data_IF_175801418765
#
_entry.id   IF_175801418765
#
_cell.length_a   1.000
_cell.length_b   1.000
_cell.length_c   1.000
_cell.angle_alpha   90.00
_cell.angle_beta   90.00
_cell.angle_gamma   90.00
#
_symmetry.space_group_name_H-M   'P 1'
#
loop_
_entity.id
_entity.type
_entity.pdbx_description
1 polymer ?
#
# COMPACT_ATOMS: atom_id res chain seq x y z
N UNK A 1 -63.12 -14.18 15.32
CA UNK A 1 -64.92 -13.54 15.47
C UNK A 1 -64.28 -11.55 15.59
N UNK A 2 -64.65 -11.03 14.89
CA UNK A 2 -64.83 -9.07 14.73
C UNK A 2 -63.14 -8.97 14.46
N UNK A 3 -62.61 -8.26 13.50
CA UNK A 3 -62.99 -6.60 13.00
C UNK A 3 -63.03 -5.46 13.92
N UNK A 4 -61.83 -4.43 13.29
CA UNK A 4 -62.14 -3.52 13.03
C UNK A 4 -60.88 -2.59 13.60
N UNK A 5 -60.36 -1.74 12.24
CA UNK A 5 -60.73 -1.12 11.18
C UNK A 5 -60.66 0.44 11.59
N UNK A 6 -60.12 1.16 11.06
CA UNK A 6 -60.27 2.64 10.45
C UNK A 6 -58.97 2.81 9.87
N UNK A 7 -58.95 3.11 8.58
CA UNK A 7 -59.44 3.33 7.49
C UNK A 7 -59.11 4.97 6.97
N UNK A 8 -58.11 6.03 6.44
CA UNK A 8 -58.86 6.02 5.16
C UNK A 8 -58.66 7.76 4.85
N UNK A 9 -57.87 8.49 4.05
CA UNK A 9 -57.93 9.02 2.84
C UNK A 9 -56.59 8.98 1.71
N UNK A 10 -56.23 8.63 1.36
CA UNK A 10 -56.44 9.19 0.05
C UNK A 10 -55.92 10.80 -0.46
N UNK A 11 -54.94 10.89 -1.88
CA UNK A 11 -54.24 10.35 -2.85
C UNK A 11 -53.69 10.88 -3.98
N UNK A 12 -53.22 10.54 -4.94
CA UNK A 12 -52.53 11.37 -6.09
C UNK A 12 -51.02 11.86 -5.59
N UNK A 13 -50.02 11.43 -6.41
CA UNK A 13 -50.06 10.66 -7.89
C UNK A 13 -49.24 9.23 -8.19
N UNK A 14 -50.11 8.82 -8.93
CA UNK A 14 -49.07 7.68 -9.56
C UNK A 14 -48.46 8.19 -10.70
N UNK A 15 -47.31 7.31 -10.18
CA UNK A 15 -46.36 7.04 -11.63
C UNK A 15 -46.63 5.54 -11.50
N UNK A 16 -47.09 4.51 -12.32
CA UNK A 16 -47.04 3.34 -12.23
C UNK A 16 -45.72 3.48 -13.11
N UNK A 17 -44.87 1.79 -12.39
CA UNK A 17 -43.60 0.93 -12.33
C UNK A 17 -43.72 -0.07 -11.76
N UNK A 18 -44.51 -0.78 -12.54
CA UNK A 18 -44.80 -2.24 -11.65
C UNK A 18 -43.78 -3.16 -13.03
N UNK A 19 -42.80 -3.57 -12.30
CA UNK A 19 -42.02 -4.49 -13.29
C UNK A 19 -40.44 -5.18 -12.68
N UNK A 20 -40.74 -6.39 -12.35
CA UNK A 20 -38.99 -7.07 -11.65
C UNK A 20 -39.13 -6.84 -10.20
N UNK A 21 -38.53 -7.62 -9.51
CA UNK A 21 -38.05 -8.71 -9.48
C UNK A 21 -36.68 -8.61 -10.02
N UNK A 22 -36.16 -7.42 -10.21
CA UNK A 22 -34.49 -7.50 -10.79
C UNK A 22 -33.66 -9.06 -9.63
N UNK A 23 -33.03 -9.39 -10.49
CA UNK A 23 -32.11 -10.23 -10.30
C UNK A 23 -31.39 -9.54 -9.40
N UNK A 24 -31.20 -11.12 -8.33
CA UNK A 24 -29.45 -10.93 -7.62
C UNK A 24 -28.85 -10.92 -8.79
N UNK A 25 -28.19 -9.76 -7.96
CA UNK A 25 -27.29 -8.95 -9.12
C UNK A 25 -26.46 -9.29 -10.15
N UNK A 26 -26.71 -9.84 -11.57
CA UNK A 26 -26.03 -10.84 -12.42
C UNK A 26 -24.04 -10.96 -12.30
N UNK A 27 -24.03 -9.58 -11.88
CA UNK A 27 -22.54 -9.45 -11.42
C UNK A 27 -21.91 -10.54 -10.26
N UNK A 28 -22.89 -10.92 -9.55
CA UNK A 28 -22.32 -11.63 -8.58
C UNK A 28 -21.71 -13.54 -8.94
N UNK A 29 -21.80 -13.17 -10.10
CA UNK A 29 -21.66 -14.79 -11.14
C UNK A 29 -21.03 -14.56 -12.17
N UNK A 30 -20.13 -13.09 -12.54
CA UNK A 30 -19.53 -12.37 -13.60
C UNK A 30 -18.24 -13.39 -13.29
N UNK A 31 -17.46 -13.70 -14.74
CA UNK A 31 -16.54 -14.48 -14.39
C UNK A 31 -15.07 -13.67 -13.92
N UNK A 32 -14.39 -14.21 -13.10
CA UNK A 32 -13.07 -13.40 -13.00
C UNK A 32 -12.28 -13.33 -14.74
N UNK A 33 -12.07 -12.64 -15.28
CA UNK A 33 -10.79 -12.59 -15.77
C UNK A 33 -9.57 -11.45 -15.62
N UNK A 34 -8.24 -12.06 -14.88
CA UNK A 34 -7.24 -11.71 -14.73
C UNK A 34 -6.60 -10.56 -15.39
N UNK A 35 -6.37 -9.68 -15.43
CA UNK A 35 -6.19 -8.67 -16.04
C UNK A 35 -7.04 -7.72 -17.15
N UNK A 36 -8.10 -8.00 -16.69
CA UNK A 36 -9.13 -7.22 -17.45
C UNK A 36 -10.53 -7.47 -17.32
N UNK A 37 -11.28 -7.73 -16.40
CA UNK A 37 -12.80 -7.98 -15.85
C UNK A 37 -12.98 -8.54 -14.73
N UNK A 38 -13.69 -7.82 -13.68
CA UNK A 38 -14.37 -8.60 -12.99
C UNK A 38 -15.90 -7.98 -12.08
N UNK A 39 -17.18 -8.49 -11.92
CA UNK A 39 -17.91 -8.27 -11.81
C UNK A 39 -18.98 -7.02 -12.30
N UNK A 40 -18.75 -7.25 -13.96
CA UNK A 40 -19.36 -6.66 -14.93
C UNK A 40 -18.82 -5.54 -14.97
N UNK A 41 -17.37 -5.16 -14.31
CA UNK A 41 -16.47 -4.00 -14.76
C UNK A 41 -15.40 -4.29 -15.50
N UNK A 42 -15.20 -3.77 -16.24
CA UNK A 42 -13.48 -3.41 -17.06
C UNK A 42 -12.65 -2.85 -16.20
N UNK A 43 -11.22 -3.40 -16.53
CA UNK A 43 -10.39 -2.51 -16.30
C UNK A 43 -10.11 -1.54 -17.34
N UNK A 44 -9.91 -0.45 -17.24
CA UNK A 44 -9.43 1.03 -18.15
C UNK A 44 -10.64 1.66 -18.60
N UNK A 45 -12.05 1.12 -18.12
CA UNK A 45 -13.23 1.85 -18.53
C UNK A 45 -13.54 3.11 -17.91
N UNK A 46 -14.31 3.96 -18.55
CA UNK A 46 -14.78 4.68 -17.09
C UNK A 46 -15.54 4.46 -16.15
N UNK A 47 -15.60 5.36 -15.13
CA UNK A 47 -16.23 4.93 -13.62
C UNK A 47 -17.63 5.29 -14.23
N UNK A 48 -18.41 6.11 -15.15
CA UNK A 48 -19.34 6.21 -15.40
C UNK A 48 -20.18 4.60 -16.16
N UNK A 49 -19.43 3.68 -16.64
CA UNK A 49 -19.69 2.78 -16.54
C UNK A 49 -19.93 1.34 -15.49
N UNK A 50 -19.23 1.74 -14.23
CA UNK A 50 -19.45 1.17 -13.10
C UNK A 50 -20.74 1.98 -12.68
N UNK A 51 -21.14 2.90 -12.82
CA UNK A 51 -22.16 3.45 -12.14
C UNK A 51 -23.20 2.95 -13.10
N UNK A 52 -23.53 3.22 -14.48
CA UNK A 52 -24.87 2.79 -14.62
C UNK A 52 -25.01 1.03 -14.38
N UNK A 53 -23.82 0.16 -14.34
CA UNK A 53 -24.05 -1.01 -13.50
C UNK A 53 -24.44 -1.29 -12.55
N UNK A 54 -23.63 -0.50 -10.93
CA UNK A 54 -23.89 -0.70 -10.19
C UNK A 54 -24.36 0.17 -9.41
N UNK A 55 -25.06 1.75 -10.02
CA UNK A 55 -25.38 2.71 -9.09
C UNK A 55 -23.84 3.36 -8.38
N UNK A 56 -24.21 4.59 -7.96
CA UNK A 56 -23.64 5.30 -6.56
C UNK A 56 -22.86 4.61 -5.43
N UNK A 57 -21.68 4.69 -5.37
CA UNK A 57 -21.66 3.77 -4.24
C UNK A 57 -21.54 4.64 -3.03
N UNK A 58 -21.28 3.35 -1.71
CA UNK A 58 -22.20 3.95 -0.70
C UNK A 58 -21.20 4.70 0.10
N UNK A 59 -19.83 4.69 -0.40
CA UNK A 59 -18.53 5.19 0.04
C UNK A 59 -17.69 6.11 -0.89
N UNK A 60 -17.06 6.89 -0.78
CA UNK A 60 -16.15 7.63 -1.83
C UNK A 60 -14.66 7.64 -0.48
N UNK A 61 -13.55 7.70 -1.14
CA UNK A 61 -12.33 7.88 -0.65
C UNK A 61 -11.13 8.09 -1.47
N UNK A 62 -10.39 9.04 -0.93
CA UNK A 62 -8.85 9.12 -1.92
C UNK A 62 -8.01 8.97 -0.98
N UNK A 63 -7.14 7.90 -1.53
CA UNK A 63 -5.91 7.19 -0.65
C UNK A 63 -4.41 7.32 -1.82
N UNK A 64 -3.68 7.47 -1.47
CA UNK A 64 -2.36 7.59 -2.34
C UNK A 64 -2.03 7.72 -3.92
N UNK A 65 -3.10 8.61 -4.15
CA UNK A 65 -3.26 9.44 -5.26
C UNK A 65 -4.23 8.44 -5.88
N UNK A 66 -4.94 7.49 -5.59
CA UNK A 66 -5.98 7.11 -6.26
C UNK A 66 -7.44 7.46 -5.78
N UNK A 67 -8.49 7.34 -6.45
CA UNK A 67 -9.88 7.50 -5.83
C UNK A 67 -10.88 5.96 -5.70
N UNK A 68 -11.34 6.04 -4.80
CA UNK A 68 -11.85 4.64 -3.99
C UNK A 68 -13.32 4.83 -4.07
N UNK A 69 -14.31 3.49 -4.77
CA UNK A 69 -15.62 3.54 -4.62
C UNK A 69 -15.45 2.22 -4.11
N UNK A 70 -16.76 2.43 -2.71
CA UNK A 70 -17.04 1.63 -1.87
C UNK A 70 -18.55 1.19 -2.28
N UNK A 71 -18.89 -0.42 -2.54
CA UNK A 71 -20.08 -0.59 -3.07
C UNK A 71 -20.44 -1.96 -1.67
N UNK A 72 -21.69 -2.03 -1.30
CA UNK A 72 -22.47 -3.16 -0.71
C UNK A 72 -21.56 -3.08 0.45
N UNK A 73 -22.33 -2.74 1.65
CA UNK A 73 -21.57 -2.88 3.04
C UNK A 73 -21.93 -4.73 3.36
N UNK A 74 -20.74 -5.60 3.68
CA UNK A 74 -20.89 -6.79 4.07
C UNK A 74 -21.72 -7.03 5.61
N UNK A 75 -20.52 -6.13 6.89
CA UNK A 75 -21.09 -6.08 8.14
C UNK A 75 -21.41 -4.87 8.66
N UNK A 76 -21.95 -4.33 9.60
CA UNK A 76 -22.80 -3.91 10.15
C UNK A 76 -21.11 -3.25 11.00
N UNK A 77 -21.30 -2.08 11.24
CA UNK A 77 -20.08 -1.24 12.23
C UNK A 77 -18.23 -1.68 11.74
N UNK A 78 -18.03 -2.60 10.91
CA UNK A 78 -16.92 -2.65 10.19
C UNK A 78 -16.41 -1.33 9.94
N UNK A 79 -14.76 -1.86 9.43
CA UNK A 79 -14.30 -0.45 9.35
C UNK A 79 -14.40 -0.06 8.28
N UNK A 80 -13.89 0.97 7.25
CA UNK A 80 -13.39 1.26 5.71
C UNK A 80 -12.35 0.38 5.23
N UNK A 81 -11.37 0.00 5.92
CA UNK A 81 -9.97 -0.92 6.08
C UNK A 81 -9.88 -2.03 6.39
N UNK A 82 -11.12 -2.36 6.74
CA UNK A 82 -11.87 -4.00 6.51
C UNK A 82 -11.93 -4.82 5.23
N UNK A 83 -11.52 -5.20 5.00
CA UNK A 83 -11.37 -5.98 3.33
C UNK A 83 -12.96 -6.57 3.41
N UNK A 84 -12.95 -7.37 4.54
CA UNK A 84 -14.20 -8.01 5.28
C UNK A 84 -15.42 -7.42 4.94
N UNK A 85 -15.58 -6.29 4.96
CA UNK A 85 -16.79 -5.33 5.43
C UNK A 85 -17.26 -4.85 3.94
N UNK A 86 -16.59 -4.89 2.58
CA UNK A 86 -17.52 -4.24 1.76
C UNK A 86 -17.60 -5.81 0.76
N UNK A 87 -18.51 -5.28 -0.05
CA UNK A 87 -18.63 -6.62 -1.50
C UNK A 87 -17.76 -6.40 -2.70
N UNK A 88 -17.60 -4.95 -2.86
CA UNK A 88 -17.15 -4.38 -3.68
C UNK A 88 -16.33 -3.42 -3.92
N UNK A 89 -14.93 -2.74 -4.11
CA UNK A 89 -13.98 -1.58 -4.16
C UNK A 89 -13.78 -1.46 -5.50
N UNK A 90 -14.06 -0.47 -5.86
CA UNK A 90 -13.01 0.10 -7.14
C UNK A 90 -11.89 1.12 -7.56
N UNK A 91 -10.65 0.63 -7.71
CA UNK A 91 -10.10 1.96 -7.72
C UNK A 91 -9.39 2.27 -8.84
N UNK A 92 -9.83 3.70 -8.93
CA UNK A 92 -10.00 4.40 -10.24
C UNK A 92 -8.61 5.60 -10.20
N UNK A 93 -8.14 5.75 -11.09
CA UNK A 93 -7.54 7.27 -11.92
C UNK A 93 -8.15 8.35 -11.89
N UNK A 94 -7.58 9.42 -11.44
CA UNK A 94 -8.12 10.98 -11.68
C UNK A 94 -7.85 11.40 -12.69
N UNK A 95 -8.98 12.10 -12.85
CA UNK A 95 -8.90 12.35 -14.73
C UNK A 95 -7.88 13.47 -14.39
N UNK A 96 -7.56 14.24 -13.39
CA UNK A 96 -6.71 15.23 -13.08
C UNK A 96 -7.70 16.34 -12.38
N UNK A 97 -8.78 16.33 -12.15
CA UNK A 97 -9.74 17.39 -11.33
C UNK A 97 -9.70 17.11 -10.57
N UNK A 98 -8.78 16.35 -9.28
CA UNK A 98 -8.96 16.28 -8.23
C UNK A 98 -10.06 15.69 -7.18
N UNK A 99 -11.53 14.68 -7.89
CA UNK A 99 -12.09 14.40 -7.10
C UNK A 99 -12.80 12.88 -7.97
N UNK A 100 -13.44 12.14 -7.09
CA UNK A 100 -14.02 11.26 -7.75
C UNK A 100 -15.41 11.85 -8.99
N UNK A 101 -15.16 11.73 -10.53
CA UNK A 101 -16.02 11.67 -11.36
C UNK A 101 -16.39 10.99 -12.30
N UNK A 102 -17.33 10.63 -13.57
CA UNK A 102 -17.74 9.99 -14.72
C UNK A 102 -16.50 9.40 -15.10
N UNK A 103 -15.53 9.78 -15.72
CA UNK A 103 -14.64 10.30 -16.53
C UNK A 103 -13.48 9.32 -16.18
N UNK A 104 -13.44 9.38 -14.39
CA UNK A 104 -12.12 8.65 -13.95
C UNK A 104 -12.22 6.98 -14.28
N UNK A 105 -11.09 6.67 -14.53
CA UNK A 105 -10.43 5.50 -15.27
C UNK A 105 -10.21 4.42 -14.16
N UNK A 106 -10.81 3.29 -14.53
CA UNK A 106 -10.98 1.97 -13.81
C UNK A 106 -9.26 1.59 -13.96
N UNK A 107 -8.59 1.50 -12.58
CA UNK A 107 -7.55 0.95 -12.22
C UNK A 107 -7.58 -0.79 -11.53
N UNK A 108 -8.56 -1.00 -10.63
CA UNK A 108 -8.61 -2.27 -10.01
C UNK A 108 -10.10 -2.50 -9.44
N UNK A 109 -10.71 -3.51 -9.28
CA UNK A 109 -11.86 -4.29 -8.54
C UNK A 109 -11.08 -5.08 -8.05
N UNK A 110 -11.97 -5.14 -6.22
CA UNK A 110 -11.81 -5.74 -5.55
C UNK A 110 -13.28 -6.66 -5.17
N UNK A 111 -13.19 -7.82 -5.01
CA UNK A 111 -14.48 -8.38 -4.61
C UNK A 111 -14.06 -9.16 -3.40
N UNK A 112 -14.92 -9.57 -2.75
CA UNK A 112 -15.53 -10.06 -0.98
C UNK A 112 -16.69 -10.87 -1.01
N UNK A 113 -16.64 -12.24 0.17
CA UNK A 113 -17.69 -12.54 0.05
C UNK A 113 -19.14 -11.56 0.60
N UNK A 114 -20.36 -11.91 -0.21
CA UNK A 114 -20.86 -13.11 -1.41
C UNK A 114 -20.06 -12.65 -2.94
N UNK A 115 -19.46 -13.33 -3.12
CA UNK A 115 -18.80 -13.06 -4.94
C UNK A 115 -18.84 -14.96 -5.02
N UNK A 116 -18.97 -15.24 -6.11
CA UNK A 116 -19.45 -16.34 -6.98
C UNK A 116 -18.89 -16.40 -7.85
N UNK A 117 -18.28 -15.29 -8.92
CA UNK A 117 -17.01 -15.61 -10.03
C UNK A 117 -16.04 -16.20 -9.90
N UNK A 118 -15.61 -17.23 -10.86
CA UNK A 118 -13.91 -17.79 -10.78
C UNK A 118 -13.73 -17.28 -12.06
N UNK A 119 -12.54 -17.86 -12.19
CA UNK A 119 -11.89 -17.83 -13.49
C UNK A 119 -12.03 -19.16 -14.19
N UNK A 120 -11.01 -19.00 -15.78
CA UNK A 120 -11.53 -19.99 -16.65
C UNK A 120 -11.03 -21.45 -15.97
N UNK A 121 -9.82 -21.83 -14.79
CA UNK A 121 -9.60 -22.64 -14.16
C UNK A 121 -10.23 -22.89 -13.06
N UNK A 122 -11.53 -22.36 -13.07
CA UNK A 122 -12.06 -22.16 -11.43
C UNK A 122 -11.63 -21.62 -10.28
N UNK A 123 -10.68 -20.82 -10.29
CA UNK A 123 -10.16 -20.43 -9.22
C UNK A 123 -10.80 -18.97 -8.61
N UNK A 124 -11.28 -18.94 -7.44
CA UNK A 124 -11.56 -17.46 -7.00
C UNK A 124 -11.87 -17.98 -5.40
N UNK A 125 -13.47 -16.69 -4.88
CA UNK A 125 -13.16 -17.11 -3.02
C UNK A 125 -13.78 -18.28 -3.03
N UNK A 126 -13.20 -18.26 -1.95
CA UNK A 126 -13.13 -19.54 -1.14
C UNK A 126 -11.92 -20.94 -1.15
N UNK A 127 -11.16 -20.55 -2.44
CA UNK A 127 -10.03 -21.66 -3.08
C UNK A 127 -9.25 -20.94 -1.99
N UNK A 128 -8.49 -22.71 -1.86
CA UNK A 128 -7.26 -22.83 -1.63
C UNK A 128 -5.80 -22.36 -1.99
N UNK A 129 -4.87 -21.77 -1.22
CA UNK A 129 -3.70 -22.06 -1.89
C UNK A 129 -2.87 -22.45 -3.36
N UNK A 130 -3.56 -23.74 -2.56
CA UNK A 130 -2.94 -24.96 -3.95
C UNK A 130 -3.60 -24.96 -5.13
N UNK A 131 -4.99 -24.15 -5.26
CA UNK A 131 -5.91 -24.27 -6.05
C UNK A 131 -5.88 -23.23 -7.16
N UNK A 132 -5.49 -21.80 -6.20
CA UNK A 132 -4.35 -20.92 -6.69
C UNK A 132 -3.17 -20.65 -7.93
N UNK A 133 -2.30 -21.70 -6.53
CA UNK A 133 -1.44 -21.99 -7.48
C UNK A 133 -1.28 -22.82 -8.48
N UNK A 134 -2.13 -23.91 -8.63
CA UNK A 134 -2.63 -24.77 -10.05
C UNK A 134 -2.65 -24.29 -11.39
N UNK A 135 -3.79 -22.47 -11.22
CA UNK A 135 -3.49 -22.32 -11.91
C UNK A 135 -2.81 -21.23 -12.30
N UNK A 136 -2.53 -20.62 -11.51
CA UNK A 136 -1.57 -19.38 -11.95
C UNK A 136 -0.35 -19.84 -11.86
N UNK A 137 0.62 -20.89 -11.42
CA UNK A 137 1.80 -21.35 -10.80
C UNK A 137 2.26 -21.22 -9.77
N UNK A 138 3.60 -21.22 -9.51
CA UNK A 138 4.01 -20.55 -8.25
C UNK A 138 3.81 -18.73 -7.76
N UNK A 139 3.58 -18.73 -6.33
CA UNK A 139 2.71 -17.58 -6.32
C UNK A 139 4.19 -16.20 -6.76
N UNK A 140 4.45 -15.17 -7.28
CA UNK A 140 4.84 -14.43 -7.62
C UNK A 140 5.80 -14.02 -6.30
N UNK A 141 4.69 -12.85 -5.38
CA UNK A 141 5.38 -12.12 -4.06
C UNK A 141 4.07 -12.88 -2.71
N UNK A 142 4.33 -13.02 -1.92
CA UNK A 142 3.78 -12.73 -0.61
C UNK A 142 4.06 -12.32 0.18
N UNK A 143 2.79 -11.20 1.10
CA UNK A 143 2.50 -10.73 1.56
C UNK A 143 1.83 -11.13 3.14
N UNK A 144 2.27 -11.15 4.31
CA UNK A 144 1.64 -11.53 5.58
C UNK A 144 1.52 -10.49 6.55
N UNK A 145 0.48 -10.67 6.93
CA UNK A 145 -0.51 -9.56 8.08
C UNK A 145 -1.50 -10.58 9.07
N UNK A 146 -1.60 -10.03 10.27
CA UNK A 146 -2.87 -10.64 11.06
C UNK A 146 -4.03 -9.85 10.78
N UNK A 147 -4.75 -10.89 10.85
CA UNK A 147 -6.54 -10.68 10.37
C UNK A 147 -7.08 -9.70 11.56
N UNK A 148 -8.51 -9.39 11.61
CA UNK A 148 -8.98 -8.78 12.82
C UNK A 148 -9.22 -9.58 14.10
N UNK A 149 -9.35 -10.84 13.56
CA UNK A 149 -9.18 -12.17 14.80
C UNK A 149 -7.95 -12.54 15.70
N UNK A 150 -7.37 -12.39 14.66
CA UNK A 150 -5.48 -12.61 14.74
C UNK A 150 -5.26 -13.81 13.72
N UNK A 151 -5.83 -14.47 12.75
CA UNK A 151 -5.61 -15.16 11.92
C UNK A 151 -4.47 -14.78 10.99
N UNK A 152 -3.50 -15.32 10.39
CA UNK A 152 -2.72 -15.48 9.55
C UNK A 152 -3.27 -14.92 8.22
N UNK A 153 -3.04 -13.73 7.28
CA UNK A 153 -3.89 -13.69 6.20
C UNK A 153 -3.03 -13.14 5.13
N UNK A 154 -2.92 -13.85 3.89
CA UNK A 154 -1.29 -13.79 3.03
C UNK A 154 -1.90 -13.38 2.23
N UNK A 155 -1.71 -12.19 1.34
CA UNK A 155 -1.56 -11.60 0.22
C UNK A 155 -1.10 -12.16 -1.07
N UNK A 156 -1.42 -12.85 -2.07
CA UNK A 156 -0.27 -13.45 -2.98
C UNK A 156 -1.00 -12.36 -4.28
N UNK A 157 0.51 -12.24 -4.76
CA UNK A 157 0.57 -11.18 -6.05
C UNK A 157 0.95 -12.41 -7.32
N UNK A 158 -0.15 -12.27 -7.93
CA UNK A 158 0.45 -12.44 -9.32
C UNK A 158 -0.08 -11.15 -10.75
N UNK A 159 1.19 -10.11 -10.60
CA UNK A 159 1.10 -8.84 -11.11
C UNK A 159 1.27 -9.03 -12.46
N UNK A 160 2.14 -10.08 -13.44
CA UNK A 160 2.12 -10.36 -14.73
C UNK A 160 0.62 -11.12 -14.65
N UNK A 161 0.02 -11.33 -14.04
CA UNK A 161 -1.28 -12.04 -14.52
C UNK A 161 -2.59 -11.24 -14.21
N UNK A 162 -2.22 -9.42 -13.49
CA UNK A 162 -3.01 -8.84 -13.04
C UNK A 162 -3.91 -9.78 -12.30
N UNK A 163 -3.66 -10.20 -11.16
CA UNK A 163 -5.20 -10.91 -10.42
C UNK A 163 -3.71 -10.74 -8.75
N UNK A 164 -4.55 -10.52 -7.80
CA UNK A 164 -3.65 -10.57 -6.40
C UNK A 164 -5.30 -11.43 -5.38
N UNK A 165 -4.61 -12.21 -4.88
CA UNK A 165 -5.52 -13.37 -3.50
C UNK A 165 -5.50 -12.84 -2.04
N UNK A 166 -6.05 -12.39 -1.55
CA UNK A 166 -6.16 -12.24 -0.33
C UNK A 166 -6.66 -13.33 0.49
N UNK A 167 -5.78 -14.71 1.00
CA UNK A 167 -5.90 -15.44 1.38
C UNK A 167 -5.73 -16.07 3.21
N UNK A 168 -7.15 -16.77 3.35
CA UNK A 168 -7.53 -16.72 4.70
C UNK A 168 -6.85 -18.80 4.89
N UNK A 169 -5.95 -19.16 5.49
CA UNK A 169 -5.57 -20.63 5.35
C UNK A 169 -6.83 -20.90 6.12
N UNK A 170 -7.46 -20.63 6.96
CA UNK A 170 -8.94 -21.87 7.38
C UNK A 170 -9.79 -21.30 6.29
N UNK A 171 -10.04 -20.47 5.67
CA UNK A 171 -11.21 -20.16 4.71
C UNK A 171 -10.88 -20.47 3.25
N UNK A 172 -9.63 -20.45 2.98
CA UNK A 172 -9.05 -19.79 1.26
C UNK A 172 -9.43 -18.80 0.95
N UNK A 173 -9.02 -18.06 -0.44
CA UNK A 173 -9.58 -17.09 -0.82
C UNK A 173 -10.94 -16.28 0.10
N UNK A 174 -10.34 -15.18 0.57
CA UNK A 174 -11.56 -14.57 1.05
C UNK A 174 -11.69 -13.12 0.32
N UNK A 175 -10.77 -12.80 -0.47
CA UNK A 175 -10.94 -11.96 -1.41
C UNK A 175 -10.35 -11.88 -2.65
N UNK A 176 -10.87 -11.41 -4.09
CA UNK A 176 -9.57 -11.43 -5.23
C UNK A 176 -9.83 -10.01 -5.62
N UNK A 177 -8.49 -9.16 -5.92
CA UNK A 177 -8.37 -8.18 -6.71
C UNK A 177 -7.95 -8.42 -8.35
N UNK A 178 -8.61 -7.53 -9.16
CA UNK A 178 -8.22 -7.75 -10.59
C UNK A 178 -7.63 -6.18 -11.14
N UNK A 179 -6.54 -6.48 -11.77
CA UNK A 179 -5.78 -4.88 -11.87
C UNK A 179 -5.44 -5.47 -13.65
N UNK A 180 -4.89 -4.17 -14.46
CA UNK A 180 -4.33 -4.64 -15.59
C UNK A 180 -2.93 -5.30 -15.22
N UNK A 181 -2.70 -5.83 -16.42
CA UNK A 181 -1.30 -6.54 -16.64
C UNK A 181 -0.53 -5.50 -16.29
N UNK A 182 0.47 -6.19 -15.39
CA UNK A 182 1.32 -5.76 -14.44
C UNK A 182 1.55 -5.06 -13.52
N UNK A 183 -0.10 -4.79 -12.88
CA UNK A 183 -0.80 -4.30 -11.64
C UNK A 183 -1.13 -2.51 -11.88
N UNK A 184 -1.77 -2.33 -10.26
CA UNK A 184 -1.84 -0.92 -10.69
C UNK A 184 -0.48 0.15 -11.08
N UNK A 185 -1.21 1.26 -12.33
CA UNK A 185 -0.17 2.24 -12.64
C UNK A 185 0.10 2.68 -11.77
N UNK A 186 1.16 3.24 -11.19
CA UNK A 186 1.90 4.66 -10.41
C UNK A 186 0.89 5.88 -11.18
N UNK A 187 0.50 6.70 -10.14
CA UNK A 187 -0.22 7.96 -10.21
C UNK A 187 0.59 8.78 -9.46
N UNK A 188 0.91 9.94 -10.79
CA UNK A 188 1.67 10.93 -10.80
C UNK A 188 0.94 12.28 -10.56
N UNK A 189 0.92 12.57 -8.29
CA UNK A 189 0.16 13.33 -8.16
C UNK A 189 0.14 14.94 -8.71
N UNK A 190 -0.48 15.46 -9.68
CA UNK A 190 -0.62 16.78 -10.02
C UNK A 190 -0.08 17.47 -8.83
N UNK A 191 0.71 18.58 -9.04
CA UNK A 191 0.67 19.74 -8.13
C UNK A 191 -0.59 20.67 -7.63
N UNK A 192 -1.36 20.08 -6.46
CA UNK A 192 -2.28 21.09 -5.97
C UNK A 192 -2.73 20.66 -4.74
N UNK A 193 -2.02 21.28 -3.56
CA UNK A 193 -2.26 21.18 -2.52
C UNK A 193 -2.82 20.34 -1.31
N UNK A 194 -2.04 19.93 -0.69
CA UNK A 194 -2.58 19.20 0.74
C UNK A 194 -2.88 17.58 0.34
N UNK A 195 -1.79 16.98 1.08
CA UNK A 195 -1.77 15.88 2.01
C UNK A 195 -2.47 14.14 1.06
N UNK A 196 -2.11 13.44 0.71
CA UNK A 196 -2.16 12.08 0.64
C UNK A 196 -1.32 11.37 0.05
N UNK A 197 -0.81 10.34 1.08
CA UNK A 197 0.27 9.36 1.23
C UNK A 197 -0.31 8.23 0.72
N UNK A 198 0.56 7.25 -0.24
CA UNK A 198 0.43 5.64 -0.60
C UNK A 198 1.43 5.61 -1.27
N UNK A 199 2.11 4.49 -1.07
CA UNK A 199 2.80 3.76 -2.25
C UNK A 199 4.47 3.67 -2.39
N UNK A 200 4.92 4.27 -1.02
CA UNK A 200 6.65 4.60 -1.26
C UNK A 200 7.74 3.67 -1.82
N UNK A 201 7.34 2.23 -1.44
CA UNK A 201 8.49 1.38 -1.36
C UNK A 201 8.20 0.37 -2.70
N UNK A 202 7.27 0.79 -3.56
CA UNK A 202 6.96 -0.52 -4.50
C UNK A 202 8.32 -1.11 -5.41
N UNK A 203 8.77 -0.14 -6.03
CA UNK A 203 9.93 -0.57 -7.07
C UNK A 203 11.04 -0.34 -6.31
N UNK A 204 11.65 0.06 -5.23
CA UNK A 204 12.65 0.42 -4.03
C UNK A 204 12.34 -0.53 -3.14
N UNK A 205 11.83 -1.27 -2.78
CA UNK A 205 11.43 -1.76 -1.27
C UNK A 205 12.80 -2.74 -1.14
N UNK A 206 13.66 -3.99 -2.27
CA UNK A 206 14.52 -4.32 -2.46
C UNK A 206 15.73 -4.00 -3.19
N UNK A 207 15.60 -2.45 -3.42
CA UNK A 207 16.62 -1.85 -3.95
C UNK A 207 18.07 -2.31 -3.29
N UNK A 208 19.52 -2.23 -3.77
CA UNK A 208 20.09 -2.25 -3.35
C UNK A 208 21.13 -1.43 -2.51
N UNK A 209 21.67 -1.72 -1.04
CA UNK A 209 22.54 -1.10 -0.06
C UNK A 209 23.45 -0.99 -0.44
N UNK A 210 24.06 0.38 -0.75
CA UNK A 210 25.66 0.35 -1.02
C UNK A 210 26.32 1.53 -0.10
N UNK A 211 26.56 1.10 1.54
CA UNK A 211 27.11 2.05 1.70
C UNK A 211 27.84 3.39 0.98
N UNK A 212 27.81 4.07 2.23
CA UNK A 212 28.43 5.63 1.86
C UNK A 212 27.66 6.00 0.32
N UNK A 213 26.25 5.61 -0.26
CA UNK A 213 26.36 5.71 -1.86
C UNK A 213 24.82 5.80 -1.93
N UNK A 214 24.05 4.63 -1.84
CA UNK A 214 22.50 4.51 -1.73
C UNK A 214 22.10 3.71 -1.27
N UNK A 215 20.85 4.08 -0.58
CA UNK A 215 19.62 3.31 -0.51
C UNK A 215 18.38 3.47 -0.80
N UNK A 216 17.15 2.49 -1.05
CA UNK A 216 15.96 2.63 -1.29
C UNK A 216 16.19 3.97 -2.89
N UNK A 217 16.92 3.28 -4.18
CA UNK A 217 17.16 3.93 -5.08
C UNK A 217 17.74 5.48 -5.30
N UNK A 218 17.85 5.81 -3.61
CA UNK A 218 18.55 7.46 -3.52
C UNK A 218 20.21 7.93 -3.29
N UNK A 219 20.61 7.93 -4.07
CA UNK A 219 21.71 8.71 -3.82
C UNK A 219 22.13 9.20 -2.77
N UNK A 220 22.98 9.23 -1.97
CA UNK A 220 23.65 10.25 -1.05
C UNK A 220 24.57 11.72 -2.44
N UNK A 221 24.04 12.69 -1.93
CA UNK A 221 24.32 14.23 -2.73
C UNK A 221 23.05 14.13 -3.65
N UNK A 222 22.74 13.08 -3.87
CA UNK A 222 21.19 13.53 -4.87
C UNK A 222 20.27 14.80 -4.14
N UNK A 223 19.96 15.91 -5.17
CA UNK A 223 18.88 17.26 -4.45
C UNK A 223 17.73 16.89 -3.95
N UNK A 224 16.66 17.02 -3.36
CA UNK A 224 15.46 16.87 -2.99
C UNK A 224 14.39 16.50 -3.47
N UNK A 225 14.29 17.40 -4.81
CA UNK A 225 13.55 17.19 -6.11
C UNK A 225 14.07 15.83 -6.88
N UNK A 226 15.27 14.74 -6.86
CA UNK A 226 15.78 13.70 -7.72
C UNK A 226 14.63 12.95 -6.50
N UNK A 227 14.52 12.76 -5.18
CA UNK A 227 13.93 12.03 -4.38
C UNK A 227 12.65 12.28 -4.45
N UNK A 228 11.80 13.43 -4.20
CA UNK A 228 10.40 13.51 -4.91
C UNK A 228 10.24 13.16 -6.37
N UNK A 229 10.82 12.87 -7.12
CA UNK A 229 10.91 12.28 -8.56
C UNK A 229 10.61 11.36 -8.24
N UNK A 230 11.32 10.22 -7.38
CA UNK A 230 11.27 8.74 -6.89
C UNK A 230 10.14 8.61 -6.06
N UNK A 231 9.71 9.40 -5.20
CA UNK A 231 8.98 8.83 -3.93
C UNK A 231 7.38 10.22 -4.12
N UNK A 232 7.69 10.71 -4.41
CA UNK A 232 6.46 11.93 -4.66
C UNK A 232 6.58 13.16 -3.53
N UNK A 233 5.69 13.38 -2.18
CA UNK A 233 5.77 14.34 -1.50
C UNK A 233 5.89 13.23 -0.44
N UNK A 234 7.03 14.22 1.00
CA UNK A 234 7.11 13.12 2.21
C UNK A 234 5.87 13.46 3.07
N UNK A 235 6.07 12.84 3.76
CA UNK A 235 4.69 12.56 4.83
C UNK A 235 4.66 13.58 6.24
N UNK A 236 6.11 13.98 6.46
CA UNK A 236 6.33 14.92 7.10
C UNK A 236 7.86 15.42 6.41
N UNK A 237 7.61 17.01 7.35
CA UNK A 237 9.20 17.35 6.99
C UNK A 237 9.66 18.31 8.40
N UNK A 238 10.87 18.88 8.53
CA UNK A 238 11.29 19.41 9.58
C UNK A 238 12.65 19.29 9.39
N UNK A 239 13.19 19.87 10.30
CA UNK A 239 14.85 20.21 10.87
C UNK A 239 15.29 19.72 12.31
N UNK A 240 16.29 19.27 11.96
CA UNK A 240 16.94 18.71 12.94
C UNK A 240 17.80 19.85 13.90
N UNK A 241 18.39 19.57 15.12
CA UNK A 241 18.95 20.81 16.16
C UNK A 241 20.24 20.64 15.56
N UNK A 242 20.57 20.12 14.80
CA UNK A 242 22.12 19.70 14.24
C UNK A 242 22.12 20.75 12.68
N UNK A 243 20.93 21.29 12.49
CA UNK A 243 20.69 22.06 11.18
C UNK A 243 20.67 21.44 9.82
N UNK A 244 20.32 19.74 9.74
CA UNK A 244 19.63 19.21 8.89
C UNK A 244 18.09 20.06 8.88
N UNK A 245 17.27 19.34 7.50
CA UNK A 245 16.29 19.61 7.54
C UNK A 245 15.78 17.73 6.71
N UNK A 246 14.91 17.52 6.91
CA UNK A 246 14.49 15.54 7.02
C UNK A 246 13.11 15.47 6.10
N UNK A 247 12.71 14.93 5.49
CA UNK A 247 11.66 14.07 4.57
C UNK A 247 11.49 13.12 5.42
N UNK A 248 10.42 12.71 5.76
CA UNK A 248 9.65 11.39 6.15
C UNK A 248 8.73 10.96 5.39
N UNK A 249 9.09 9.38 5.23
CA UNK A 249 7.94 8.58 4.57
C UNK A 249 7.84 7.41 5.74
N UNK A 250 6.14 7.37 5.65
CA UNK A 250 5.42 6.39 6.37
C UNK A 250 4.81 5.31 5.45
N UNK A 251 4.72 5.72 4.26
CA UNK A 251 3.70 4.60 3.39
C UNK A 251 2.47 4.20 3.98
N UNK A 252 1.79 5.29 4.63
CA UNK A 252 0.57 5.02 5.32
C UNK A 252 0.54 5.01 6.31
N UNK A 253 -0.35 4.56 7.34
CA UNK A 253 -0.73 4.47 8.94
C UNK A 253 0.74 3.52 9.42
N UNK A 254 2.08 4.82 10.30
CA UNK A 254 2.14 3.59 11.40
C UNK A 254 3.69 4.03 11.53
N UNK A 255 4.47 3.56 12.34
CA UNK A 255 5.96 4.20 12.70
C UNK A 255 6.61 4.89 10.98
N UNK A 256 7.41 5.39 10.76
CA UNK A 256 8.35 6.11 9.66
C UNK A 256 8.92 4.57 9.04
N UNK A 257 9.05 4.83 7.78
CA UNK A 257 9.45 3.52 6.73
C UNK A 257 10.61 4.16 6.04
N UNK A 258 10.76 4.98 5.91
CA UNK A 258 12.10 6.21 5.26
C UNK A 258 12.28 7.38 5.78
N UNK A 259 13.72 7.83 6.53
CA UNK A 259 13.94 9.58 6.60
C UNK A 259 15.11 9.53 5.65
N UNK A 260 15.09 10.27 5.11
CA UNK A 260 15.96 11.58 4.33
C UNK A 260 16.14 12.51 4.83
N UNK A 261 17.70 12.44 5.04
CA UNK A 261 18.51 13.77 5.91
C UNK A 261 18.79 14.32 4.86
N UNK A 262 18.54 15.78 4.90
CA UNK A 262 19.82 16.73 3.88
C UNK A 262 19.87 17.81 4.00
N UNK A 263 21.22 18.16 3.95
CA UNK A 263 22.05 19.87 4.26
C UNK A 263 20.97 20.79 3.46
N UNK A 264 20.42 21.71 4.75
CA UNK A 264 19.89 22.64 4.12
C UNK A 264 20.62 23.52 3.98
N UNK A 265 20.83 24.07 2.69
CA UNK A 265 21.57 24.72 1.35
C UNK A 265 21.62 26.61 1.59
N UNK A 266 19.89 26.94 1.93
CA UNK A 266 20.15 28.32 1.64
C UNK A 266 20.02 28.65 3.37
N UNK A 267 19.81 27.44 3.91
CA UNK A 267 19.98 27.58 5.72
C UNK A 267 18.67 28.71 6.23
N UNK A 268 17.47 28.22 6.07
CA UNK A 268 15.84 28.58 6.25
C UNK A 268 15.38 27.70 7.26
N UNK A 269 15.93 26.88 7.59
CA UNK A 269 15.23 25.47 8.34
C UNK A 269 14.12 25.10 7.91
N UNK A 270 13.82 25.06 6.53
CA UNK A 270 12.69 24.27 5.72
C UNK A 270 13.32 23.01 4.25
N UNK A 271 12.60 22.55 4.06
CA UNK A 271 12.53 21.74 3.03
C UNK A 271 12.95 22.25 1.73
N UNK A 272 13.78 22.44 0.90
CA UNK A 272 13.80 22.66 -0.40
C UNK A 272 14.07 22.01 -1.35
N UNK A 273 13.72 21.98 -2.96
CA UNK A 273 13.92 21.08 -3.58
C UNK A 273 15.67 21.18 -3.99
N UNK A 274 16.89 21.59 -3.45
CA UNK A 274 17.88 21.84 -3.90
C UNK A 274 18.72 21.61 -2.57
N UNK A 275 17.91 20.82 -1.71
CA UNK A 275 18.76 21.20 -0.52
C UNK A 275 19.31 19.25 -0.67
N UNK A 276 20.88 18.87 -0.04
CA UNK A 276 21.57 17.78 -0.20
C UNK A 276 21.30 16.59 0.28
N UNK A 277 21.00 15.08 -0.16
CA UNK A 277 20.87 14.18 0.83
C UNK A 277 22.24 13.78 1.40
N UNK A 278 21.99 13.59 2.51
CA UNK A 278 23.56 12.95 3.00
C UNK A 278 22.93 12.00 3.93
N UNK A 279 22.20 11.43 4.43
CA UNK A 279 21.72 9.99 5.01
C UNK A 279 19.94 9.79 4.45
N UNK A 280 20.02 8.64 4.07
CA UNK A 280 18.91 7.83 4.12
C UNK A 280 19.19 6.75 5.01
N UNK A 281 17.93 6.76 5.73
CA UNK A 281 17.67 5.78 6.74
C UNK A 281 16.35 4.86 6.36
N UNK A 282 16.09 3.69 6.40
CA UNK A 282 15.57 2.80 6.21
C UNK A 282 14.42 1.54 7.36
N UNK A 283 13.32 1.23 7.40
CA UNK A 283 13.29 0.68 8.35
C UNK A 283 12.27 -0.61 7.20
N UNK A 284 12.50 -1.81 8.23
CA UNK A 284 11.09 -2.94 7.54
C UNK A 284 9.76 -1.95 7.11
N UNK A 285 9.15 -2.74 6.05
CA UNK A 285 9.25 -3.60 5.31
C UNK A 285 10.15 -3.64 4.18
N UNK A 286 11.83 -2.65 4.34
CA UNK A 286 12.43 -2.54 3.15
C UNK A 286 13.67 -3.98 3.61
N UNK A 287 13.73 -4.41 2.04
CA UNK A 287 14.08 -5.99 2.22
C UNK A 287 15.93 -5.87 1.29
N UNK A 288 15.95 -4.35 0.90
CA UNK A 288 17.24 -3.77 0.65
C UNK A 288 18.60 -4.72 1.34
N UNK A 289 19.03 -5.13 0.57
CA UNK A 289 20.79 -5.64 1.01
C UNK A 289 22.01 -5.16 0.71
N UNK A 290 23.32 -5.31 1.86
CA UNK A 290 24.43 -4.89 1.37
C UNK A 290 25.06 -6.07 0.04
N UNK A 291 26.04 -6.32 -0.24
CA UNK A 291 26.57 -6.68 -1.15
C UNK A 291 26.99 -8.02 -0.36
N UNK A 292 27.35 -8.14 0.92
CA UNK A 292 27.42 -9.40 1.54
C UNK A 292 25.96 -10.22 2.14
N UNK A 293 24.98 -9.45 1.86
CA UNK A 293 23.62 -10.13 2.30
C UNK A 293 22.95 -8.88 3.44
N UNK A 294 23.66 -8.15 4.10
CA UNK A 294 23.50 -7.75 5.66
C UNK A 294 22.16 -6.48 5.65
N UNK A 295 21.14 -6.80 5.59
CA UNK A 295 19.60 -6.28 5.73
C UNK A 295 19.39 -6.11 6.94
N UNK A 296 17.67 -5.57 6.92
CA UNK A 296 16.76 -5.84 8.02
C UNK A 296 16.52 -6.83 8.72
N UNK A 297 16.52 -7.16 9.66
CA UNK A 297 16.15 -8.59 10.08
C UNK A 297 17.35 -9.41 10.58
N UNK A 298 19.20 -9.02 9.92
CA UNK A 298 19.92 -9.53 10.34
C UNK A 298 20.37 -9.50 11.80
N UNK A 299 21.72 -10.00 12.48
CA UNK A 299 21.78 -10.44 13.48
C UNK A 299 23.50 -9.38 13.36
N UNK A 300 23.39 -8.68 14.69
CA UNK A 300 24.85 -7.75 14.69
C UNK A 300 26.27 -8.52 14.29
N UNK A 301 26.33 -10.22 14.44
CA UNK A 301 27.33 -10.61 14.00
C UNK A 301 27.54 -10.70 12.88
N UNK A 302 26.19 -10.88 11.40
CA UNK A 302 26.86 -9.96 10.21
C UNK A 302 27.44 -9.33 9.96
N UNK A 303 26.92 -7.79 10.42
CA UNK A 303 27.52 -6.81 10.15
C UNK A 303 28.72 -6.67 10.96
N UNK A 304 29.67 -6.84 11.76
CA UNK A 304 30.30 -6.95 12.57
C UNK A 304 31.30 -7.94 11.58
N UNK A 305 30.93 -8.64 11.16
CA UNK A 305 31.85 -9.71 10.04
C UNK A 305 31.99 -9.00 8.13
N UNK A 306 30.46 -7.88 8.14
CA UNK A 306 30.69 -7.55 6.83
C UNK A 306 31.91 -6.15 7.26
N UNK A 307 31.84 -5.55 7.97
CA UNK A 307 32.09 -3.83 8.26
C UNK A 307 33.28 -3.93 9.51
N UNK A 308 33.82 -5.30 10.23
CA UNK A 308 34.46 -4.88 11.37
C UNK A 308 33.81 -4.43 12.68
N UNK A 309 34.85 -4.09 13.54
CA UNK A 309 34.36 -3.05 14.97
C UNK A 309 34.20 -1.79 14.29
N UNK A 310 32.40 -1.64 15.21
CA UNK A 310 32.45 0.28 14.49
C UNK A 310 33.17 0.95 15.23
N UNK A 311 32.73 2.17 14.38
CA UNK A 311 34.11 3.18 15.23
C UNK A 311 33.17 3.73 16.03
N UNK A 312 31.91 3.74 16.71
CA UNK A 312 31.05 4.02 18.07
C UNK A 312 30.07 2.95 17.85
N UNK A 313 29.88 2.76 19.22
CA UNK A 313 28.90 1.93 19.61
C UNK A 313 28.02 2.88 20.66
N UNK A 314 26.38 2.87 20.78
CA UNK A 314 25.89 3.72 21.97
C UNK A 314 24.53 2.85 21.70
N UNK A 315 23.70 3.06 22.96
CA UNK A 315 22.49 2.45 23.78
C UNK A 315 21.55 3.51 23.86
N UNK A 316 20.37 3.24 23.43
CA UNK A 316 19.57 4.65 23.45
C UNK A 316 17.83 4.07 23.55
N UNK A 317 17.44 4.71 23.86
CA UNK A 317 15.74 4.28 23.89
C UNK A 317 14.99 4.72 23.07
N UNK A 318 14.56 4.30 22.17
CA UNK A 318 13.87 4.91 20.90
C UNK A 318 12.32 4.21 20.72
N UNK A 319 11.53 5.00 20.71
CA UNK A 319 10.18 4.63 20.25
C UNK A 319 9.61 3.32 21.93
N UNK A 320 10.29 3.36 22.69
CA UNK A 320 10.28 2.12 23.93
C UNK A 320 10.73 1.58 23.72
N UNK A 321 11.31 0.89 22.70
CA UNK A 321 12.77 0.15 22.38
C UNK A 321 14.12 0.44 23.06
N UNK A 322 14.92 -0.39 23.59
CA UNK A 322 16.30 -0.65 23.92
C UNK A 322 16.90 -0.72 22.41
N UNK A 323 17.42 0.29 21.87
CA UNK A 323 18.41 0.01 20.41
C UNK A 323 19.97 0.47 20.66
N UNK A 324 20.56 -0.71 20.41
CA UNK A 324 22.35 -0.58 20.30
C UNK A 324 22.78 0.13 18.59
N UNK A 325 23.21 1.19 18.63
CA UNK A 325 24.06 2.01 17.47
C UNK A 325 24.94 1.41 17.16
N UNK A 326 25.39 0.77 16.26
CA UNK A 326 26.58 0.82 15.42
C UNK A 326 26.67 1.59 14.18
N UNK A 327 27.96 2.49 14.29
CA UNK A 327 28.17 3.41 13.77
C UNK A 327 29.77 3.11 12.65
N UNK A 328 29.61 2.78 11.26
CA UNK A 328 30.61 2.86 10.79
C UNK A 328 30.74 4.27 9.63
N UNK A 329 30.97 4.93 10.21
CA UNK A 329 31.18 6.23 9.37
C UNK A 329 31.83 6.48 8.39
N UNK A 330 33.19 5.51 8.45
CA UNK A 330 34.08 5.44 7.44
C UNK A 330 33.53 4.71 6.44
N UNK A 331 32.66 4.08 6.47
CA UNK A 331 32.22 3.15 5.32
C UNK A 331 30.56 3.84 4.91
N UNK A 332 30.29 4.68 5.93
CA UNK A 332 28.90 5.71 5.08
C UNK A 332 27.69 4.67 5.52
N UNK A 333 28.13 3.87 6.84
CA UNK A 333 26.88 2.88 6.96
C UNK A 333 26.75 3.14 8.63
N UNK A 334 25.64 3.09 9.31
CA UNK A 334 24.74 2.82 10.56
C UNK A 334 23.90 2.10 10.57
N UNK A 335 23.96 0.90 11.76
CA UNK A 335 23.00 0.43 12.02
C UNK A 335 22.31 0.37 13.58
N UNK A 336 21.02 0.29 13.36
CA UNK A 336 20.39 0.21 14.52
C UNK A 336 19.67 -0.99 15.19
N UNK A 337 20.56 -1.93 15.87
CA UNK A 337 19.64 -2.88 16.90
C UNK A 337 18.71 -3.07 17.83
N UNK A 338 17.79 -3.67 17.41
CA UNK A 338 16.66 -3.92 18.49
C UNK A 338 17.55 -5.07 19.45
N UNK A 339 17.91 -4.55 20.85
CA UNK A 339 18.33 -4.84 21.95
C UNK A 339 18.39 -6.23 22.40
N UNK A 340 16.95 -6.64 22.44
CA UNK A 340 16.19 -7.76 22.70
C UNK A 340 16.68 -8.78 21.93
N UNK A 341 16.63 -8.44 21.04
CA UNK A 341 16.30 -9.64 19.66
C UNK A 341 18.00 -10.32 18.94
N UNK A 342 18.60 -8.29 18.88
CA UNK A 342 20.03 -8.53 18.64
C UNK A 342 19.64 -8.63 16.98
N UNK A 343 18.88 -8.41 16.15
CA UNK A 343 18.78 -8.38 14.86
C UNK A 343 18.28 -6.46 14.90
N UNK A 344 19.27 -6.42 13.14
CA UNK A 344 18.81 -5.23 12.75
C UNK A 344 17.24 -4.70 12.26
N UNK A 345 17.42 -3.36 13.19
CA UNK A 345 15.67 -2.85 12.71
C UNK A 345 15.42 -1.67 11.97
N UNK A 346 17.12 -1.08 11.75
CA UNK A 346 16.80 0.51 11.03
C UNK A 346 18.44 0.24 10.54
N UNK A 347 18.79 1.14 9.16
CA UNK A 347 20.03 0.90 8.42
C UNK A 347 19.56 2.13 8.00
N UNK A 348 20.71 3.16 8.49
CA UNK A 348 21.51 4.71 7.97
C UNK A 348 22.35 4.70 6.74
N UNK A 349 22.08 4.68 5.79
CA UNK A 349 23.62 5.07 4.62
C UNK A 349 23.45 6.23 4.80
N UNK A 350 25.03 6.80 5.18
CA UNK A 350 25.31 8.34 5.18
C UNK A 350 26.16 8.45 4.20
N UNK A 351 26.63 10.31 4.06
CA UNK A 351 27.45 10.31 3.09
C UNK A 351 29.38 9.93 4.47
N UNK A 352 30.05 9.13 4.13
CA UNK A 352 31.33 8.44 4.59
C UNK A 352 31.90 9.88 5.06
N UNK A 353 32.41 10.02 6.52
CA UNK A 353 33.39 10.60 6.97
C UNK A 353 34.58 10.23 6.91
N UNK A 354 34.85 11.44 5.92
CA UNK A 354 36.38 11.28 5.52
C UNK A 354 37.12 11.53 7.00
N UNK A 355 38.40 11.04 7.41
CA UNK A 355 39.06 11.13 7.99
C UNK A 355 40.06 12.08 8.49
#
# INVERSE_FOLDING_TARGET
MFLAALAVIATGIAACGSGGGEDLSAWDHDPIVPGYSMADVNIGDPFQAVLDIHGEPEQKLKDGGYLYAYYARTREGGRIDDPASWRMVVTLYDNGNGYLDAEDEVGAIEVSTPYYGTTSGGVGIGSSPGDVEGEFGPCESISETQGPEGENIQLYYYDQKGVEFLISPPDGAITVLVTAYGGLRPVEEEEGTDDAQGGLFGVYSSAPIVPGQTAAGINVGDEFRTVKEKYGGPDSTGSTTEGLVFATYTGGYGTWKMNVYMEDMDKNDSLGDFDIVVSISVRHPYEGKTPMGVGIGSPSADAMKEFGSPERQTSLMHQGEELTIMEYNAKGIVFAFNSASGAIVEIDVNRPLTQ
#
